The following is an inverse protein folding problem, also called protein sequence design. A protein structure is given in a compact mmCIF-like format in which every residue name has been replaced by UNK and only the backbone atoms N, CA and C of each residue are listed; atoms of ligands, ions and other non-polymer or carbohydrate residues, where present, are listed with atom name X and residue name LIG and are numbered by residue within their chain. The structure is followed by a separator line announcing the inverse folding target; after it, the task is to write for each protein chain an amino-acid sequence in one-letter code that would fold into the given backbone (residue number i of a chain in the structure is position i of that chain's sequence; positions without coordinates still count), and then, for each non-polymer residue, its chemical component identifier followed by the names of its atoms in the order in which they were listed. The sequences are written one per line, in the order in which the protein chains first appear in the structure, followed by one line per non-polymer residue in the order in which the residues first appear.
data_IF_552069607701
#
_entry.id   IF_552069607701
#
_cell.length_a   1.000
_cell.length_b   1.000
_cell.length_c   1.000
_cell.angle_alpha   90.00
_cell.angle_beta   90.00
_cell.angle_gamma   90.00
#
_symmetry.space_group_name_H-M   'P 1'
#
loop_
_entity.id
_entity.type
_entity.pdbx_description
1 polymer ?
#
# COMPACT_ATOMS: atom_id res chain seq x y z
N UNK A 1 -11.52 -11.87 11.15
CA UNK A 1 -9.97 -11.29 11.56
C UNK A 1 -10.83 -10.52 12.79
N UNK A 2 -9.93 -10.16 13.74
CA UNK A 2 -9.80 -9.27 15.09
C UNK A 2 -9.94 -7.56 14.75
N UNK A 3 -10.88 -6.80 15.27
CA UNK A 3 -10.89 -5.86 15.26
C UNK A 3 -9.58 -4.89 15.40
N UNK A 4 -8.37 -5.13 16.49
CA UNK A 4 -7.03 -4.80 16.53
C UNK A 4 -6.30 -5.36 15.36
N UNK A 5 -6.20 -6.37 14.92
CA UNK A 5 -5.55 -6.82 13.47
C UNK A 5 -6.59 -6.23 12.36
N UNK A 6 -7.46 -5.53 11.83
CA UNK A 6 -7.95 -4.83 10.93
C UNK A 6 -7.03 -3.44 11.27
N UNK A 7 -7.06 -2.86 12.13
CA UNK A 7 -6.53 -1.24 12.36
C UNK A 7 -5.02 -1.59 12.73
N UNK A 8 -4.35 -2.56 12.94
CA UNK A 8 -2.53 -2.82 12.49
C UNK A 8 -2.79 -3.07 10.99
N UNK A 9 -3.38 -3.89 9.98
CA UNK A 9 -3.34 -3.08 8.50
C UNK A 9 -3.73 -1.93 7.75
N UNK A 10 -4.74 -1.40 8.38
CA UNK A 10 -5.61 -0.14 7.79
C UNK A 10 -5.22 0.73 8.40
N UNK A 11 -4.71 1.78 7.07
CA UNK A 11 -4.42 3.30 7.58
C UNK A 11 -5.77 4.16 8.23
N UNK A 12 -5.90 5.14 8.69
CA UNK A 12 -6.91 5.95 9.05
C UNK A 12 -7.51 6.17 7.57
N UNK A 13 -6.95 6.07 6.63
CA UNK A 13 -8.06 6.16 5.17
C UNK A 13 -8.24 4.96 4.78
N UNK A 14 -8.62 4.43 5.31
CA UNK A 14 -8.76 2.67 4.79
C UNK A 14 -7.67 1.86 3.86
N UNK A 15 -6.97 2.42 3.66
CA UNK A 15 -5.99 2.00 2.55
C UNK A 15 -5.67 0.78 3.44
N UNK A 16 -4.92 -0.63 2.70
CA UNK A 16 -4.55 -1.73 3.65
C UNK A 16 -3.02 -1.51 3.04
N UNK A 17 -2.18 -1.18 4.34
CA UNK A 17 -0.64 -0.90 3.95
C UNK A 17 0.15 -2.60 4.16
N UNK A 18 -0.71 -3.44 4.57
CA UNK A 18 0.02 -4.22 4.58
C UNK A 18 0.41 -5.41 3.35
N UNK A 19 -0.63 -4.88 2.36
CA UNK A 19 -0.31 -4.72 1.08
C UNK A 19 0.53 -4.20 0.01
N UNK A 20 0.91 -2.77 0.33
CA UNK A 20 1.41 -1.89 -0.47
C UNK A 20 2.95 -2.56 -0.45
N UNK A 21 3.18 -1.92 -1.85
CA UNK A 21 4.46 -1.70 -2.52
C UNK A 21 5.73 -1.91 -1.69
N UNK A 22 5.49 -0.65 -0.74
CA UNK A 22 6.71 -0.16 -0.30
C UNK A 22 6.95 -0.83 1.30
N UNK A 23 5.22 -1.25 2.01
CA UNK A 23 5.56 -1.73 3.13
C UNK A 23 6.64 -3.55 3.48
N UNK A 24 7.46 -3.19 4.54
CA UNK A 24 8.59 -3.71 4.71
C UNK A 24 8.42 -5.01 4.81
N UNK A 25 7.37 -5.72 5.46
CA UNK A 25 6.22 -7.03 5.30
C UNK A 25 5.74 -7.62 4.84
N UNK A 26 5.36 -6.90 3.35
CA UNK A 26 4.31 -7.33 2.33
C UNK A 26 4.49 -7.86 1.67
N UNK A 27 3.81 -8.10 0.72
CA UNK A 27 3.54 -9.67 -0.03
C UNK A 27 4.79 -9.29 -1.38
N UNK A 28 4.56 -8.16 -1.68
CA UNK A 28 4.86 -7.22 -3.05
C UNK A 28 6.50 -7.59 -2.45
N UNK A 29 7.28 -7.46 -1.42
CA UNK A 29 8.80 -7.03 -1.10
C UNK A 29 9.15 -8.88 -1.02
N UNK A 30 8.51 -9.33 -0.69
CA UNK A 30 9.03 -11.07 -0.40
C UNK A 30 8.77 -11.61 -2.04
N UNK A 31 8.02 -11.53 -2.69
CA UNK A 31 7.99 -11.87 -3.97
C UNK A 31 8.97 -11.38 -4.79
N UNK A 32 9.59 -10.07 -4.61
CA UNK A 32 10.34 -9.39 -5.76
C UNK A 32 11.38 -9.97 -5.04
N UNK A 33 12.02 -9.94 -4.08
CA UNK A 33 13.33 -10.73 -3.23
C UNK A 33 12.92 -12.15 -4.05
N UNK A 34 11.92 -12.70 -4.16
CA UNK A 34 12.36 -14.01 -4.71
C UNK A 34 12.53 -14.25 -6.15
N UNK A 35 12.07 -13.26 -6.48
CA UNK A 35 12.16 -13.03 -8.10
C UNK A 35 13.16 -13.01 -8.82
N UNK A 36 14.18 -11.79 -7.78
CA UNK A 36 15.52 -11.39 -8.01
C UNK A 36 16.69 -12.89 -7.77
N UNK A 37 16.38 -13.72 -6.77
CA UNK A 37 17.29 -15.04 -6.53
C UNK A 37 17.07 -15.95 -7.93
N UNK A 38 15.41 -15.62 -8.53
CA UNK A 38 15.01 -16.81 -9.86
C UNK A 38 16.02 -15.78 -10.45
N UNK A 39 16.01 -14.95 -11.09
CA UNK A 39 16.47 -14.09 -12.10
C UNK A 39 17.78 -13.95 -12.20
N UNK A 40 18.61 -14.53 -10.90
CA UNK A 40 20.43 -13.82 -11.08
C UNK A 40 21.11 -14.80 -12.21
N UNK A 41 21.40 -14.00 -12.73
CA UNK A 41 22.27 -13.53 -13.99
C UNK A 41 21.63 -13.67 -15.60
N UNK A 42 20.26 -13.77 -15.26
CA UNK A 42 19.12 -13.81 -16.55
C UNK A 42 19.35 -13.10 -17.68
N UNK A 43 20.09 -11.59 -17.07
CA UNK A 43 20.39 -10.66 -17.81
C UNK A 43 20.92 -11.43 -19.42
N UNK A 44 21.74 -12.55 -19.43
CA UNK A 44 22.19 -12.99 -20.35
C UNK A 44 21.73 -13.63 -21.19
N UNK A 45 20.52 -13.70 -20.77
CA UNK A 45 19.54 -14.60 -21.46
C UNK A 45 18.36 -13.93 -22.17
N UNK A 46 18.08 -12.62 -21.12
CA UNK A 46 17.56 -11.67 -21.57
C UNK A 46 17.97 -10.55 -23.53
N UNK A 47 19.41 -10.69 -23.10
CA UNK A 47 19.63 -10.01 -24.31
C UNK A 47 19.34 -10.84 -25.67
N UNK A 48 19.63 -12.03 -25.69
CA UNK A 48 19.55 -13.35 -26.34
C UNK A 48 17.92 -13.42 -27.25
N UNK A 49 17.54 -13.11 -26.05
CA UNK A 49 16.27 -12.69 -26.29
C UNK A 49 15.51 -11.24 -27.11
N UNK A 50 15.94 -10.28 -26.54
CA UNK A 50 15.88 -9.52 -27.51
C UNK A 50 15.86 -9.33 -29.50
N UNK A 51 16.69 -10.12 -29.60
CA UNK A 51 16.63 -10.33 -31.36
C UNK A 51 15.27 -11.04 -31.73
N UNK A 52 14.60 -11.65 -30.66
CA UNK A 52 13.29 -12.62 -30.94
C UNK A 52 12.26 -11.43 -30.47
N UNK A 53 12.16 -11.06 -29.47
CA UNK A 53 11.10 -10.58 -28.63
C UNK A 53 11.73 -9.06 -28.30
N UNK A 54 11.35 -8.16 -28.95
CA UNK A 54 12.05 -6.63 -28.65
C UNK A 54 11.96 -5.84 -27.07
N UNK A 55 10.64 -6.49 -26.43
CA UNK A 55 10.06 -6.07 -25.05
C UNK A 55 11.44 -6.23 -23.97
N UNK A 56 12.57 -7.44 -24.35
CA UNK A 56 13.99 -7.44 -23.84
C UNK A 56 14.70 -6.66 -23.59
N UNK A 57 14.45 -5.54 -24.41
CA UNK A 57 15.62 -4.63 -24.60
C UNK A 57 15.02 -3.95 -23.12
N UNK A 58 13.67 -3.80 -22.95
CA UNK A 58 13.47 -2.90 -21.24
C UNK A 58 14.24 -4.03 -20.26
N UNK A 59 15.18 -5.37 -20.17
CA UNK A 59 14.74 -6.08 -19.03
C UNK A 59 15.97 -5.04 -18.16
N UNK A 60 16.94 -4.33 -18.27
CA UNK A 60 17.54 -3.67 -17.45
C UNK A 60 16.90 -2.70 -16.20
N UNK A 61 15.72 -2.46 -17.24
CA UNK A 61 15.00 -1.09 -16.48
C UNK A 61 13.78 -1.73 -15.80
N UNK A 62 13.19 -3.25 -16.23
CA UNK A 62 12.59 -3.84 -15.11
C UNK A 62 13.55 -4.50 -13.98
N UNK A 63 14.56 -4.93 -14.09
CA UNK A 63 15.76 -5.44 -13.18
C UNK A 63 15.66 -4.39 -11.99
N UNK A 64 16.11 -2.97 -12.31
CA UNK A 64 16.26 -1.80 -11.37
C UNK A 64 14.85 -1.62 -10.81
N UNK A 65 13.91 -1.74 -11.40
CA UNK A 65 12.61 -1.88 -10.68
C UNK A 65 12.35 -2.49 -9.54
N UNK A 66 12.79 -4.00 -10.14
CA UNK A 66 12.78 -4.98 -9.04
C UNK A 66 13.79 -4.94 -8.06
N UNK A 67 14.95 -4.35 -8.82
CA UNK A 67 15.37 -4.40 -7.40
C UNK A 67 14.79 -4.01 -6.09
N UNK A 68 14.20 -2.36 -7.04
CA UNK A 68 13.75 -1.23 -5.98
C UNK A 68 12.71 -1.68 -5.11
N UNK A 69 11.44 -2.71 -5.84
CA UNK A 69 10.73 -3.26 -4.71
C UNK A 69 11.06 -4.12 -3.37
N UNK A 70 12.24 -4.72 -3.69
CA UNK A 70 12.93 -5.42 -2.66
C UNK A 70 13.38 -4.66 -0.93
N UNK A 71 13.52 -3.39 -1.54
CA UNK A 71 13.91 -2.20 -0.86
C UNK A 71 12.76 -1.84 0.28
N UNK A 72 11.76 -2.49 0.04
CA UNK A 72 10.74 -1.34 0.75
C UNK A 72 11.31 -1.48 2.21
N UNK A 73 10.83 -0.41 2.72
CA UNK A 73 11.26 -0.38 4.35
C UNK A 73 10.24 0.27 5.18
N UNK A 74 8.88 1.11 4.36
CA UNK A 74 7.80 1.35 5.29
C UNK A 74 7.44 0.82 6.11
N UNK A 75 6.84 1.05 7.88
CA UNK A 75 6.59 0.50 8.75
C UNK A 75 4.68 0.38 8.67
N UNK A 76 4.23 0.75 7.22
CA UNK A 76 3.10 1.49 7.54
C UNK A 76 2.29 2.82 8.14
N UNK A 77 1.12 3.12 8.12
CA UNK A 77 0.77 4.49 8.45
C UNK A 77 0.58 4.69 9.81
N UNK A 78 0.43 3.54 10.35
CA UNK A 78 0.27 3.75 11.88
C UNK A 78 1.89 3.25 12.79
N UNK A 79 3.37 3.00 11.73
CA UNK A 79 4.52 3.19 12.55
C UNK A 79 5.39 4.41 12.49
N UNK A 80 6.75 4.09 12.83
CA UNK A 80 7.50 5.13 13.31
C UNK A 80 8.10 5.84 11.55
N UNK A 81 8.40 4.30 10.79
CA UNK A 81 9.25 4.94 9.75
C UNK A 81 8.27 4.91 8.56
N UNK A 82 7.09 6.04 8.43
CA UNK A 82 6.28 6.08 7.09
C UNK A 82 6.78 6.56 5.84
N UNK A 83 6.93 6.03 5.28
CA UNK A 83 7.33 6.42 3.43
C UNK A 83 6.22 6.82 2.64
N UNK A 84 4.88 7.21 3.22
CA UNK A 84 3.90 7.42 1.68
C UNK A 84 4.31 8.61 0.81
N UNK A 85 4.50 8.77 -0.02
CA UNK A 85 4.65 9.42 -0.93
C UNK A 85 3.48 10.76 -0.94
N UNK A 86 2.43 10.31 -0.44
CA UNK A 86 1.23 11.76 -0.09
C UNK A 86 1.27 12.26 0.70
N UNK A 87 1.19 13.67 0.78
CA UNK A 87 1.27 14.30 2.42
C UNK A 87 -0.44 14.13 2.89
N UNK A 88 -0.09 13.23 4.35
CA UNK A 88 -1.17 12.86 4.41
C UNK A 88 -2.20 13.79 6.12
N UNK A 89 -2.99 14.46 6.24
CA UNK A 89 -3.15 15.45 7.27
C UNK A 89 -3.73 14.42 7.89
N UNK A 90 -4.58 12.79 7.29
CA UNK A 90 -5.44 12.18 8.28
C UNK A 90 -4.55 10.97 8.89
N UNK A 91 -3.09 11.11 8.98
CA UNK A 91 -2.21 10.21 9.56
C UNK A 91 -1.97 10.82 11.17
N UNK A 92 -1.31 12.44 10.96
CA UNK A 92 -0.95 13.26 12.07
C UNK A 92 -2.83 13.07 12.73
N UNK A 93 -3.79 13.79 12.48
CA UNK A 93 -4.95 14.46 12.87
C UNK A 93 -5.41 13.26 13.18
N UNK A 94 -5.60 11.56 12.74
CA UNK A 94 -6.13 10.64 13.74
C UNK A 94 -5.56 10.28 14.91
N UNK A 95 -4.04 10.49 15.08
CA UNK A 95 -3.54 10.25 16.50
C UNK A 95 -3.59 11.52 17.14
N UNK A 96 -3.85 12.57 16.92
CA UNK A 96 -4.19 14.03 18.06
C UNK A 96 -5.55 13.99 18.11
N UNK A 97 -6.03 13.36 17.99
CA UNK A 97 -8.05 13.35 17.58
C UNK A 97 -8.29 11.68 18.74
N UNK A 98 -7.25 10.94 18.74
CA UNK A 98 -7.27 9.82 19.29
C UNK A 98 -8.28 8.65 18.60
N UNK A 99 -8.54 8.66 17.31
CA UNK A 99 -9.49 7.50 16.58
C UNK A 99 -8.43 6.75 15.56
N UNK A 100 -9.05 5.78 15.58
CA UNK A 100 -8.31 4.85 14.63
C UNK A 100 -8.82 5.17 13.08
N UNK A 101 -10.04 5.62 12.71
CA UNK A 101 -10.31 6.06 11.48
C UNK A 101 -10.86 7.25 11.10
N UNK A 102 -11.16 7.71 10.30
CA UNK A 102 -11.61 9.17 10.63
C UNK A 102 -13.22 9.42 10.36
N UNK A 103 -13.79 8.64 10.12
CA UNK A 103 -15.44 8.54 10.36
C UNK A 103 -15.84 8.20 11.85
N UNK A 104 -14.57 8.01 13.00
CA UNK A 104 -14.95 7.86 14.03
C UNK A 104 -14.73 9.40 15.08
N UNK A 105 -14.13 10.11 13.84
CA UNK A 105 -14.41 11.67 14.36
C UNK A 105 -15.69 12.00 14.56
N UNK A 106 -15.85 13.02 15.62
CA UNK A 106 -17.07 14.04 15.63
C UNK A 106 -17.51 15.08 14.41
N UNK A 107 -16.23 15.35 13.77
CA UNK A 107 -16.10 16.38 13.08
C UNK A 107 -16.21 15.35 11.16
N UNK A 108 -16.42 13.84 11.34
CA UNK A 108 -16.51 13.80 10.37
C UNK A 108 -17.98 13.26 9.81
N UNK A 109 -17.81 13.69 8.29
CA UNK A 109 -17.13 13.92 7.10
C UNK A 109 -16.37 15.17 6.89
N UNK A 110 -15.39 15.65 7.13
CA UNK A 110 -14.82 16.89 7.44
C UNK A 110 -14.23 17.56 6.17
N UNK A 111 -14.09 19.17 6.14
CA UNK A 111 -13.41 19.27 5.04
C UNK A 111 -11.85 19.86 4.90
N UNK A 112 -11.57 18.62 6.07
CA UNK A 112 -10.08 19.21 5.69
C UNK A 112 -9.10 18.58 4.66
N UNK A 113 -8.32 19.49 4.16
CA UNK A 113 -7.16 18.93 2.81
C UNK A 113 -6.61 17.80 3.30
N UNK A 114 -7.24 16.68 2.04
CA UNK A 114 -6.72 15.59 1.57
C UNK A 114 -6.54 15.64 -0.01
N UNK A 115 -5.21 15.36 -0.20
CA UNK A 115 -4.86 14.88 -1.68
C UNK A 115 -6.29 14.72 -2.34
N UNK A 116 -6.66 15.63 -3.47
CA UNK A 116 -7.69 15.31 -4.65
C UNK A 116 -7.97 13.82 -4.75
N UNK A 117 -6.43 13.15 -5.92
CA UNK A 117 -6.29 12.19 -6.52
C UNK A 117 -7.13 10.71 -5.21
N UNK A 118 -7.00 11.22 -3.55
CA UNK A 118 -7.30 9.88 -3.09
C UNK A 118 -8.54 10.49 -2.09
N UNK A 119 -9.07 11.80 -2.70
CA UNK A 119 -10.32 12.16 -1.39
C UNK A 119 -11.27 11.05 -1.56
N UNK A 120 -11.77 11.23 -2.60
CA UNK A 120 -13.12 10.58 -2.98
C UNK A 120 -12.60 8.95 -2.40
N UNK A 121 -11.93 8.01 -2.52
CA UNK A 121 -11.70 7.06 -2.32
C UNK A 121 -11.27 7.12 -0.20
N UNK A 122 -10.76 8.00 0.03
CA UNK A 122 -10.47 8.12 1.46
C UNK A 122 -11.88 7.90 2.26
N UNK A 123 -13.14 9.22 1.61
CA UNK A 123 -14.68 8.91 2.05
C UNK A 123 -15.34 7.91 1.49
N UNK A 124 -15.20 7.31 0.60
CA UNK A 124 -15.91 6.32 0.35
C UNK A 124 -15.76 5.14 1.68
N UNK A 125 -13.93 4.71 1.71
CA UNK A 125 -13.59 3.73 2.19
C UNK A 125 -13.78 4.12 4.08
N UNK A 126 -13.82 5.53 4.67
CA UNK A 126 -14.16 5.63 5.84
C UNK A 126 -16.03 6.02 5.91
N UNK A 127 -16.72 5.67 4.90
CA UNK A 127 -18.08 5.70 4.98
C UNK A 127 -18.52 4.26 5.10
N UNK A 128 -17.83 3.60 4.32
CA UNK A 128 -18.16 2.03 4.17
C UNK A 128 -17.35 1.74 5.70
N UNK A 129 -16.25 1.45 6.22
CA UNK A 129 -16.02 1.29 7.49
C UNK A 129 -17.05 1.71 8.41
N UNK A 130 -17.75 2.76 8.48
CA UNK A 130 -18.99 3.12 9.79
C UNK A 130 -20.42 2.13 9.17
N UNK A 131 -20.66 1.96 8.02
CA UNK A 131 -22.23 1.43 7.44
C UNK A 131 -21.74 -0.30 7.80
N UNK A 132 -20.14 -0.89 7.67
CA UNK A 132 -20.38 -2.11 7.91
C UNK A 132 -19.42 -2.58 8.95
N UNK A 133 -18.31 -1.70 9.22
CA UNK A 133 -17.39 -2.36 10.30
C UNK A 133 -16.27 -2.15 10.02
N UNK A 134 -14.86 -2.37 10.73
CA UNK A 134 -14.16 -2.24 10.36
C UNK A 134 -13.61 -3.60 9.81
N UNK A 135 -13.73 -4.55 10.35
CA UNK A 135 -13.21 -6.02 10.11
C UNK A 135 -14.21 -6.40 8.80
N UNK A 136 -15.50 -6.08 8.59
CA UNK A 136 -16.07 -6.67 7.66
C UNK A 136 -15.52 -5.50 5.88
N UNK A 137 -15.32 -4.80 6.15
CA UNK A 137 -14.32 -4.17 5.65
C UNK A 137 -13.12 -4.06 5.14
N UNK A 138 -12.48 -4.65 6.04
CA UNK A 138 -11.13 -5.50 5.84
C UNK A 138 -11.33 -6.81 5.21
N UNK A 139 -12.26 -7.45 5.01
CA UNK A 139 -12.71 -8.82 4.13
C UNK A 139 -12.94 -8.52 3.06
N UNK A 140 -13.64 -7.41 2.68
CA UNK A 140 -13.60 -7.20 1.48
C UNK A 140 -12.91 -6.69 0.67
N UNK A 141 -12.09 -5.44 1.33
CA UNK A 141 -10.74 -4.95 0.16
C UNK A 141 -9.66 -6.16 0.22
N UNK A 142 -9.55 -6.77 1.21
CA UNK A 142 -8.67 -8.15 1.24
C UNK A 142 -8.62 -8.88 0.11
N UNK A 143 -10.21 -9.22 -0.69
CA UNK A 143 -10.04 -9.98 -2.48
C UNK A 143 -10.22 -9.20 -3.05
N UNK A 144 -9.71 -7.94 -3.27
CA UNK A 144 -9.62 -7.05 -4.50
C UNK A 144 -8.14 -7.03 -4.44
N UNK A 145 -7.61 -6.00 -5.72
CA UNK A 145 -6.37 -6.24 -5.81
C UNK A 145 -6.15 -4.65 -5.06
N UNK A 146 -5.02 -3.92 -4.22
CA UNK A 146 -4.64 -3.09 -3.82
C UNK A 146 -4.89 -1.53 -4.76
N UNK A 147 -4.46 -1.97 -5.97
CA UNK A 147 -4.24 -1.06 -7.18
C UNK A 147 -4.64 -1.11 -8.24
#
# INVERSE_FOLDING_TARGET
MEYKEAVRRLAPCGLDCSRCADYAGGEIRKLSVRLVELLNGYLRVARVKEAIKPVFTGYPQFEEVLKSLTQAACSGCRGDNVLCPIECVAGVCSKEKGVDFCFQCEESPCSKKIDTQIQERWLRFNLRMKEIGVEDFYQEQSRLPRY
#
